data_IF_968705697121
#
_entry.id   IF_968705697121
#
_cell.length_a   1.000
_cell.length_b   1.000
_cell.length_c   1.000
_cell.angle_alpha   90.00
_cell.angle_beta   90.00
_cell.angle_gamma   90.00
#
_symmetry.space_group_name_H-M   'P 1'
#
loop_
_entity.id
_entity.type
_entity.pdbx_description
1 polymer ?
#
# COMPACT_ATOMS: atom_id res chain seq x y z
N UNK A 1 29.19 -14.45 2.29
CA UNK A 1 27.90 -14.23 1.28
C UNK A 1 28.83 -13.83 0.39
N UNK A 2 28.88 -14.20 -1.04
CA UNK A 2 28.99 -12.92 -2.11
C UNK A 2 28.42 -12.12 -2.44
N UNK A 3 28.94 -11.14 -2.66
CA UNK A 3 28.47 -10.10 -3.19
C UNK A 3 27.71 -10.89 -4.23
N UNK A 4 27.50 -11.53 -5.38
CA UNK A 4 26.58 -12.16 -6.25
C UNK A 4 25.68 -12.72 -5.69
N UNK A 5 25.47 -13.16 -4.82
CA UNK A 5 24.53 -13.95 -3.80
C UNK A 5 23.61 -12.80 -3.12
N UNK A 6 24.32 -11.75 -2.48
CA UNK A 6 24.03 -10.60 -2.26
C UNK A 6 22.89 -9.77 -3.27
N UNK A 7 23.37 -9.43 -4.38
CA UNK A 7 22.47 -8.75 -5.82
C UNK A 7 21.63 -10.11 -5.96
N UNK A 8 21.46 -11.14 -6.26
CA UNK A 8 20.61 -11.93 -6.37
C UNK A 8 19.70 -12.08 -5.69
N UNK A 9 19.46 -12.31 -4.34
CA UNK A 9 18.96 -11.98 -2.93
C UNK A 9 17.56 -10.59 -3.35
N UNK A 10 18.72 -9.61 -3.60
CA UNK A 10 17.66 -8.19 -3.63
C UNK A 10 16.96 -8.22 -4.85
N UNK A 11 17.24 -8.85 -6.25
CA UNK A 11 16.44 -8.72 -7.00
C UNK A 11 15.38 -9.45 -7.21
N UNK A 12 15.65 -11.02 -6.62
CA UNK A 12 14.35 -12.05 -5.32
C UNK A 12 13.24 -10.63 -5.30
N UNK A 13 13.62 -10.10 -4.13
CA UNK A 13 12.67 -9.42 -3.79
C UNK A 13 12.15 -8.32 -3.85
N UNK A 14 12.80 -7.70 -4.51
CA UNK A 14 12.32 -6.41 -5.70
C UNK A 14 11.29 -6.95 -6.78
N UNK A 15 11.27 -7.56 -6.87
CA UNK A 15 9.99 -8.49 -8.09
C UNK A 15 9.41 -9.57 -7.32
N UNK A 16 9.09 -9.59 -5.58
CA UNK A 16 8.21 -9.93 -5.24
C UNK A 16 7.51 -8.47 -3.99
N UNK A 17 8.53 -7.51 -4.55
CA UNK A 17 7.72 -6.38 -4.04
C UNK A 17 6.51 -5.75 -4.73
N UNK A 18 7.41 -5.63 -6.01
CA UNK A 18 6.50 -5.07 -7.31
C UNK A 18 5.41 -6.31 -7.58
N UNK A 19 5.42 -7.64 -7.73
CA UNK A 19 3.82 -8.45 -7.17
C UNK A 19 3.19 -8.23 -6.01
N UNK A 20 3.66 -8.28 -5.06
CA UNK A 20 2.54 -7.16 -3.71
C UNK A 20 2.25 -5.91 -3.97
N UNK A 21 2.59 -5.10 -4.67
CA UNK A 21 2.23 -3.94 -5.57
C UNK A 21 1.17 -3.61 -6.11
N UNK A 22 1.30 -4.99 -7.19
CA UNK A 22 0.05 -5.27 -7.98
C UNK A 22 -1.12 -5.86 -7.62
N UNK A 23 -1.07 -6.70 -6.37
CA UNK A 23 -2.19 -7.49 -5.40
C UNK A 23 -2.59 -6.16 -4.61
N UNK A 24 -1.98 -5.44 -4.11
CA UNK A 24 -2.88 -4.08 -3.54
C UNK A 24 -3.35 -3.46 -4.58
N UNK A 25 -2.92 -2.62 -5.87
CA UNK A 25 -3.33 -1.95 -6.71
C UNK A 25 -5.10 -2.74 -6.67
N UNK A 26 -4.77 -4.30 -7.21
CA UNK A 26 -5.95 -5.33 -7.60
C UNK A 26 -7.12 -5.04 -6.44
N UNK A 27 -6.59 -5.32 -4.79
CA UNK A 27 -7.54 -5.24 -3.66
C UNK A 27 -7.96 -4.09 -3.73
N UNK A 28 -7.35 -2.68 -3.75
CA UNK A 28 -8.09 -1.67 -3.91
C UNK A 28 -9.24 -1.32 -4.71
N UNK A 29 -8.93 -1.75 -6.05
CA UNK A 29 -10.13 -1.69 -7.25
C UNK A 29 -11.04 -2.57 -6.80
N UNK A 30 -10.78 -3.64 -6.41
CA UNK A 30 -11.83 -4.37 -6.44
C UNK A 30 -12.30 -4.04 -4.74
N UNK A 31 -12.17 -3.42 -4.32
CA UNK A 31 -12.75 -3.12 -2.70
C UNK A 31 -12.79 -4.56 -1.68
N UNK A 32 -11.46 -5.35 -1.71
CA UNK A 32 -11.05 -6.54 -0.98
C UNK A 32 -10.45 -6.03 0.47
N UNK A 33 -11.34 -5.63 0.97
CA UNK A 33 -10.58 -5.09 2.13
C UNK A 33 -9.37 -6.43 3.21
N UNK A 34 -10.25 -7.70 3.43
CA UNK A 34 -9.60 -8.13 4.01
C UNK A 34 -8.23 -8.76 3.08
N UNK A 35 -8.44 -9.01 1.80
CA UNK A 35 -6.73 -9.18 1.24
C UNK A 35 -5.94 -7.99 1.41
N UNK A 36 -6.38 -6.51 1.16
CA UNK A 36 -5.52 -5.66 0.99
C UNK A 36 -4.72 -5.53 2.38
N UNK A 37 -5.59 -5.66 3.68
CA UNK A 37 -4.58 -5.73 4.76
C UNK A 37 -3.52 -6.67 4.76
N UNK A 38 -3.85 -8.28 4.03
CA UNK A 38 -3.01 -8.78 4.36
C UNK A 38 -1.26 -9.05 3.20
N UNK A 39 -1.62 -8.15 1.98
CA UNK A 39 -0.94 -7.67 1.31
C UNK A 39 -0.20 -6.70 2.33
N UNK A 40 -0.83 -5.40 2.42
CA UNK A 40 0.09 -4.51 3.13
C UNK A 40 0.67 -4.74 4.07
N UNK A 41 0.98 -6.18 5.02
CA UNK A 41 1.63 -6.43 5.90
C UNK A 41 2.56 -7.01 5.19
N UNK A 42 2.52 -7.96 4.60
CA UNK A 42 3.50 -8.55 3.48
C UNK A 42 4.53 -7.42 2.91
N UNK A 43 4.10 -6.66 2.87
CA UNK A 43 4.56 -5.34 2.00
C UNK A 43 5.69 -4.69 2.73
N UNK A 44 4.72 -4.27 3.76
CA UNK A 44 5.92 -3.48 5.30
C UNK A 44 6.97 -4.68 5.74
N UNK A 45 6.69 -6.12 5.81
CA UNK A 45 7.68 -7.43 6.35
C UNK A 45 9.16 -7.28 4.67
N UNK A 46 8.74 -7.19 3.38
CA UNK A 46 9.62 -6.94 2.52
C UNK A 46 10.04 -5.68 2.14
N UNK A 47 9.81 -4.31 2.82
CA UNK A 47 10.36 -3.44 2.90
C UNK A 47 11.58 -3.28 4.07
N UNK A 48 11.06 -4.10 4.87
CA UNK A 48 11.66 -4.06 6.29
C UNK A 48 13.43 -4.86 5.80
N UNK A 49 13.02 -6.00 5.05
CA UNK A 49 14.23 -6.99 4.85
C UNK A 49 14.78 -6.22 3.76
N UNK A 50 14.29 -5.42 2.61
CA UNK A 50 15.21 -4.45 1.54
C UNK A 50 16.18 -3.86 2.46
N UNK A 51 15.50 -2.36 2.90
CA UNK A 51 16.27 -1.92 4.15
C UNK A 51 17.63 -2.71 4.66
N UNK A 52 16.97 -3.74 5.28
CA UNK A 52 18.40 -4.23 5.87
C UNK A 52 19.78 -4.71 5.35
N UNK A 53 18.94 -5.54 3.77
CA UNK A 53 20.35 -5.82 2.79
C UNK A 53 20.75 -4.66 1.82
N UNK A 54 20.13 -2.98 1.73
CA UNK A 54 20.81 -2.19 1.79
C UNK A 54 21.52 -1.62 2.33
N UNK A 55 21.39 -1.69 3.67
CA UNK A 55 22.51 -1.90 5.02
C UNK A 55 23.72 -2.16 4.41
N UNK A 56 23.31 -3.65 3.94
CA UNK A 56 24.69 -4.81 4.17
C UNK A 56 25.32 -4.33 3.03
N UNK A 57 24.97 -4.24 1.73
CA UNK A 57 25.02 -3.41 0.36
C UNK A 57 25.91 -2.55 0.45
N UNK A 58 25.58 -1.21 1.01
CA UNK A 58 26.55 -0.41 1.13
C UNK A 58 27.46 -0.64 2.15
N UNK A 59 27.47 -1.14 2.95
CA UNK A 59 28.68 -1.66 4.69
C UNK A 59 30.18 -2.49 3.08
N UNK A 60 29.87 -2.94 2.76
CA UNK A 60 30.30 -4.10 1.50
C UNK A 60 30.95 -2.97 0.59
N UNK A 61 30.35 -2.23 -0.32
CA UNK A 61 30.64 -0.97 -0.70
C UNK A 61 32.16 -0.37 -0.25
N UNK A 62 31.64 0.26 1.25
CA UNK A 62 32.68 1.50 2.05
C UNK A 62 33.95 0.69 2.48
N UNK A 63 33.87 -0.81 2.42
CA UNK A 63 35.26 -1.85 2.92
C UNK A 63 36.01 -1.75 1.77
N UNK A 64 36.11 -1.56 0.44
CA UNK A 64 36.52 -1.32 -0.78
C UNK A 64 37.63 -2.82 -1.40
N UNK A 65 37.13 -3.75 -0.98
CA UNK A 65 37.61 -4.97 -1.15
C UNK A 65 36.79 -5.18 -2.18
N UNK A 66 35.89 -5.25 -2.92
CA UNK A 66 34.92 -6.07 -4.08
C UNK A 66 35.06 -4.98 -4.94
N UNK A 67 35.12 -6.39 -6.44
CA UNK A 67 35.15 -5.58 -7.99
C UNK A 67 33.69 -5.12 -8.02
N UNK A 68 33.51 -4.22 -8.05
CA UNK A 68 31.95 -3.74 -8.40
C UNK A 68 31.71 -3.53 -10.57
N UNK A 69 33.16 -3.44 -10.99
CA UNK A 69 32.94 -3.73 -12.14
C UNK A 69 31.98 -4.85 -12.90
N UNK A 70 32.36 -5.93 -12.68
CA UNK A 70 31.50 -7.46 -12.89
C UNK A 70 30.25 -7.03 -12.75
N UNK A 71 29.66 -6.20 -11.78
CA UNK A 71 28.28 -6.28 -11.29
C UNK A 71 27.56 -4.87 -11.72
N UNK A 72 28.45 -4.72 -12.68
CA UNK A 72 27.37 -3.32 -13.26
C UNK A 72 25.83 -3.45 -13.88
N UNK A 73 25.87 -4.44 -14.21
CA UNK A 73 24.72 -4.82 -15.11
C UNK A 73 23.37 -5.35 -14.13
N UNK A 74 23.78 -6.18 -13.16
CA UNK A 74 22.84 -6.41 -11.86
C UNK A 74 22.04 -5.37 -11.06
N UNK A 75 23.54 -4.14 -10.64
CA UNK A 75 23.16 -2.95 -10.12
C UNK A 75 22.49 -2.28 -10.96
N UNK A 76 22.72 -2.05 -12.29
CA UNK A 76 21.75 -1.01 -12.72
C UNK A 76 20.27 -1.74 -12.90
N UNK A 77 20.03 -3.05 -13.18
CA UNK A 77 18.59 -3.76 -12.98
C UNK A 77 17.57 -3.82 -11.72
N UNK A 78 18.62 -3.67 -10.88
CA UNK A 78 18.52 -3.43 -9.05
C UNK A 78 17.70 -2.30 -9.40
N UNK A 79 18.39 -1.03 -9.67
CA UNK A 79 17.94 0.55 -9.50
C UNK A 79 17.03 0.58 -10.58
N UNK A 80 16.82 0.00 -11.68
CA UNK A 80 15.80 0.40 -12.51
C UNK A 80 14.35 -0.67 -11.47
N UNK A 81 14.10 -1.34 -11.24
CA UNK A 81 13.37 -2.43 -10.22
C UNK A 81 13.01 -1.40 -9.15
N UNK A 82 13.52 -1.11 -8.77
CA UNK A 82 13.52 0.00 -7.32
C UNK A 82 12.56 1.64 -7.73
N UNK A 83 13.17 2.34 -9.33
CA UNK A 83 12.34 2.51 -9.90
C UNK A 83 10.56 2.68 -9.94
N UNK A 84 10.95 1.28 -10.73
CA UNK A 84 9.52 0.30 -10.87
C UNK A 84 8.96 0.43 -9.95
N UNK A 85 8.99 -0.15 -8.58
CA UNK A 85 8.56 -0.35 -7.26
C UNK A 85 7.95 1.11 -7.18
N UNK A 86 9.03 2.15 -6.97
CA UNK A 86 8.14 3.65 -6.13
C UNK A 86 6.91 4.26 -7.15
N UNK A 87 7.20 4.21 -8.23
CA UNK A 87 6.32 4.54 -9.63
C UNK A 87 5.31 3.60 -9.13
N UNK A 88 4.88 2.47 -9.03
CA UNK A 88 3.79 1.48 -8.49
C UNK A 88 3.44 1.86 -7.33
N UNK A 89 3.60 1.79 -6.37
CA UNK A 89 3.67 2.59 -5.11
C UNK A 89 2.88 3.94 -5.27
N UNK A 90 3.52 4.70 -6.01
CA UNK A 90 2.81 6.38 -6.15
C UNK A 90 1.40 5.63 -6.46
N UNK A 91 1.55 4.94 -7.79
CA UNK A 91 -0.02 4.50 -7.92
C UNK A 91 -0.98 4.45 -7.30
N UNK A 92 -0.48 3.04 -6.11
CA UNK A 92 -1.17 2.56 -5.41
C UNK A 92 -1.96 3.80 -4.42
N UNK A 93 -0.92 4.56 -3.78
CA UNK A 93 -1.21 5.79 -2.89
C UNK A 93 -2.72 6.29 -3.68
N UNK A 94 -2.73 6.76 -4.54
CA UNK A 94 -3.16 7.96 -5.38
C UNK A 94 -4.48 6.80 -5.79
N UNK A 95 -4.64 5.15 -5.89
CA UNK A 95 -5.47 4.76 -6.39
C UNK A 95 -6.58 4.48 -4.82
N UNK A 96 -5.83 4.51 -3.39
CA UNK A 96 -6.39 4.41 -2.27
C UNK A 96 -7.05 5.58 -1.68
N UNK A 97 -6.66 6.48 -2.41
CA UNK A 97 -6.54 8.05 -2.04
C UNK A 97 -8.14 8.20 -2.88
N UNK A 98 -8.16 7.59 -3.84
CA UNK A 98 -9.89 7.77 -4.72
C UNK A 98 -10.58 7.48 -4.35
N UNK A 99 -10.47 5.95 -3.96
CA UNK A 99 -11.44 5.06 -2.87
C UNK A 99 -12.00 5.72 -1.65
N UNK A 100 -10.86 6.39 -0.86
CA UNK A 100 -11.45 6.72 0.05
C UNK A 100 -12.26 7.91 0.12
N UNK A 101 -11.75 8.98 -1.47
CA UNK A 101 -12.74 10.00 -1.20
C UNK A 101 -14.39 9.69 -2.01
N UNK A 102 -14.24 8.79 -2.90
CA UNK A 102 -15.17 7.56 -3.29
C UNK A 102 -16.39 7.59 -2.33
N UNK A 103 -15.88 6.75 -1.16
CA UNK A 103 -16.58 6.18 0.24
C UNK A 103 -17.03 7.33 0.41
N UNK A 104 -16.36 8.28 1.21
CA UNK A 104 -16.91 9.58 1.68
C UNK A 104 -17.61 10.28 1.04
N UNK A 105 -18.08 10.40 -0.65
CA UNK A 105 -18.76 10.81 -1.50
C UNK A 105 -20.57 10.43 -1.12
N UNK A 106 -20.28 8.95 -0.81
CA UNK A 106 -21.33 8.20 -0.88
C UNK A 106 -21.58 8.34 -0.21
N UNK A 107 -21.22 8.33 1.47
CA UNK A 107 -21.43 8.68 2.86
C UNK A 107 -22.10 9.91 2.57
N UNK A 108 -21.53 10.93 2.27
CA UNK A 108 -22.19 12.09 2.66
C UNK A 108 -23.54 12.25 1.48
N UNK A 109 -23.54 11.30 0.71
CA UNK A 109 -24.81 11.20 -0.03
C UNK A 109 -25.99 10.76 0.48
N UNK A 110 -25.49 9.34 1.36
CA UNK A 110 -26.38 8.74 1.90
C UNK A 110 -27.06 9.16 3.06
N UNK A 111 -26.15 10.04 4.06
CA UNK A 111 -26.48 10.69 5.11
C UNK A 111 -26.49 11.82 5.08
N UNK A 112 -26.96 12.51 3.82
CA UNK A 112 -26.09 14.53 3.67
C UNK A 112 -26.82 15.17 5.00
N UNK A 113 -25.79 15.83 4.85
CA UNK A 113 -25.89 17.20 6.15
C UNK A 113 -27.07 17.73 6.78
N UNK A 114 -28.27 17.73 6.75
CA UNK A 114 -29.23 17.70 7.09
C UNK A 114 -29.67 16.40 7.15
N UNK A 115 -30.31 15.57 8.37
CA UNK A 115 -31.23 14.52 8.60
C UNK A 115 -32.44 15.35 8.57
N UNK A 116 -33.10 15.20 7.33
CA UNK A 116 -34.54 15.59 7.20
C UNK A 116 -34.99 13.97 6.70
N UNK A 117 -35.56 13.47 7.85
CA UNK A 117 -36.24 12.52 7.80
C UNK A 117 -37.81 12.64 7.48
N UNK A 118 -38.69 11.92 6.60
CA UNK A 118 -39.94 12.42 7.06
C UNK A 118 -40.38 11.60 8.51
N UNK A 119 -41.42 12.06 9.14
CA UNK A 119 -42.42 11.40 10.02
C UNK A 119 -43.37 10.45 9.00
N UNK A 120 -44.28 9.39 9.95
CA UNK A 120 -44.88 8.97 9.04
C UNK A 120 -46.52 9.42 8.69
N UNK A 121 -46.14 10.84 8.74
CA UNK A 121 -47.28 11.98 8.48
C UNK A 121 -46.93 12.89 7.07
N UNK A 122 -45.46 12.57 6.86
CA UNK A 122 -44.94 13.18 5.62
C UNK A 122 -44.50 14.84 6.41
N UNK A 123 -43.94 15.05 7.74
CA UNK A 123 -43.31 16.13 8.32
C UNK A 123 -41.75 15.86 8.26
N UNK A 124 -41.03 16.95 7.61
CA UNK A 124 -39.59 16.81 7.60
C UNK A 124 -39.14 17.04 9.22
N UNK A 125 -38.46 16.27 9.96
CA UNK A 125 -37.88 15.66 11.36
C UNK A 125 -36.22 15.87 10.94
N UNK A 126 -35.45 17.22 11.93
CA UNK A 126 -34.49 17.03 11.72
C UNK A 126 -33.84 16.06 12.89
N UNK A 127 -33.67 14.89 12.78
CA UNK A 127 -33.04 13.78 13.64
C UNK A 127 -31.75 14.39 14.19
N UNK A 128 -31.76 14.82 15.68
CA UNK A 128 -30.51 14.53 16.32
C UNK A 128 -30.28 13.20 16.88
N UNK A 129 -29.24 12.64 16.14
CA UNK A 129 -27.87 11.35 16.17
C UNK A 129 -28.59 10.19 16.57
N UNK A 130 -28.59 9.09 15.92
CA UNK A 130 -29.05 7.74 16.10
C UNK A 130 -28.54 7.09 16.67
N UNK A 131 -27.91 7.17 17.77
CA UNK A 131 -27.00 6.27 18.55
C UNK A 131 -27.71 6.25 20.17
N UNK A 132 -28.36 6.85 20.77
CA UNK A 132 -28.54 7.17 22.04
C UNK A 132 -30.07 6.02 22.25
N UNK A 133 -31.06 5.51 21.60
CA UNK A 133 -32.11 4.89 21.83
C UNK A 133 -33.05 4.27 21.31
N UNK A 134 -32.34 3.12 21.73
CA UNK A 134 -32.96 1.98 20.73
C UNK A 134 -32.40 0.37 20.96
N UNK A 135 -31.55 0.59 21.89
CA UNK A 135 -31.23 -1.12 22.93
C UNK A 135 -32.48 -0.88 23.78
N UNK A 136 -33.81 -1.36 24.14
CA UNK A 136 -34.44 -2.34 25.20
C UNK A 136 -35.19 -3.11 23.93
N UNK A 137 -35.12 -4.29 24.46
CA UNK A 137 -35.47 -5.58 24.23
C UNK A 137 -36.93 -5.07 25.76
#
# INVERSE_FOLDING_TARGET
MSLEQILSQQLDELNNMSQLLEKELDAIVSRDHENLISVVESKVESLRSIQQRDQHIAKLFDQGDTDISSFKDEISQINQLLADCKKQNDVNQVAANQSQLASQKLKDILFGKNQSGYDKTGKSISLPNPIARGLKA
#
